data_IF_328795595755
#
_entry.id   IF_328795595755
#
_cell.length_a   1.000
_cell.length_b   1.000
_cell.length_c   1.000
_cell.angle_alpha   90.00
_cell.angle_beta   90.00
_cell.angle_gamma   90.00
#
_symmetry.space_group_name_H-M   'P 1'
#
loop_
_entity.id
_entity.type
_entity.pdbx_description
1 polymer ?
#
# COMPACT_ATOMS: atom_id res chain seq x y z
N UNK A 1 -5.89 17.94 8.16
CA UNK A 1 -6.18 19.28 7.44
C UNK A 1 -4.67 19.46 6.97
N UNK A 2 -3.80 19.73 8.49
CA UNK A 2 -2.61 20.05 8.31
C UNK A 2 -1.25 19.12 7.65
N UNK A 3 -1.72 18.06 7.16
CA UNK A 3 -0.54 17.23 6.18
C UNK A 3 -1.20 17.63 5.04
N UNK A 4 -2.17 17.45 4.63
CA UNK A 4 -2.54 17.65 3.00
C UNK A 4 -2.03 19.16 2.75
N UNK A 5 -2.32 20.38 3.91
CA UNK A 5 -2.30 21.73 3.78
C UNK A 5 -0.79 21.58 3.61
N UNK A 6 0.36 21.09 4.05
CA UNK A 6 1.70 21.29 4.06
C UNK A 6 2.31 20.27 2.63
N UNK A 7 1.28 19.21 2.44
CA UNK A 7 2.05 18.43 0.85
C UNK A 7 1.50 20.28 0.07
N UNK A 8 0.28 20.34 0.43
CA UNK A 8 -0.15 21.23 -0.71
C UNK A 8 1.02 22.41 -1.05
N UNK A 9 1.59 22.64 0.13
CA UNK A 9 2.45 24.00 0.14
C UNK A 9 3.95 23.36 -0.56
N UNK A 10 4.47 22.21 -0.26
CA UNK A 10 4.84 21.43 -0.35
C UNK A 10 5.16 21.36 -2.32
N UNK A 11 4.22 21.06 -3.13
CA UNK A 11 3.88 20.77 -4.48
C UNK A 11 4.10 22.03 -5.10
N UNK A 12 3.31 23.21 -4.36
CA UNK A 12 3.65 24.45 -4.96
C UNK A 12 4.53 25.52 -4.74
N UNK A 13 5.55 24.80 -4.21
CA UNK A 13 7.29 25.21 -4.05
C UNK A 13 8.34 24.29 -5.22
N UNK A 14 7.49 23.71 -6.11
CA UNK A 14 8.02 22.82 -6.92
C UNK A 14 8.03 23.52 -8.33
N UNK A 15 9.67 23.39 -8.67
CA UNK A 15 9.72 24.11 -9.88
C UNK A 15 9.32 23.37 -11.31
N UNK A 16 8.26 23.05 -11.20
CA UNK A 16 7.77 22.14 -12.18
C UNK A 16 6.53 22.72 -13.24
N UNK A 17 6.12 22.37 -14.45
CA UNK A 17 5.27 22.94 -15.34
C UNK A 17 3.92 22.90 -14.78
N UNK A 18 3.14 23.88 -15.17
CA UNK A 18 1.65 23.40 -14.63
C UNK A 18 0.75 22.81 -14.57
N UNK A 19 0.91 21.64 -15.76
CA UNK A 19 0.25 20.59 -16.34
C UNK A 19 0.90 19.53 -15.07
N UNK A 20 1.88 19.46 -14.47
CA UNK A 20 2.57 18.42 -13.91
C UNK A 20 2.15 19.00 -12.08
N UNK A 21 2.04 20.40 -11.67
CA UNK A 21 1.58 20.51 -10.82
C UNK A 21 -0.31 20.50 -10.42
N UNK A 22 -0.83 20.69 -11.64
CA UNK A 22 -2.31 19.98 -11.51
C UNK A 22 -2.50 18.62 -11.25
N UNK A 23 -1.82 17.83 -12.03
CA UNK A 23 -1.69 16.57 -11.40
C UNK A 23 -1.15 16.03 -10.49
N UNK A 24 -0.42 16.32 -9.64
CA UNK A 24 -0.35 16.48 -8.08
C UNK A 24 -0.91 16.91 -7.03
N UNK A 25 -1.86 17.76 -7.98
CA UNK A 25 -3.01 18.67 -7.11
C UNK A 25 -3.78 17.70 -6.93
N UNK A 26 -4.12 16.90 -8.49
CA UNK A 26 -5.34 16.18 -8.50
C UNK A 26 -5.48 14.94 -7.67
N UNK A 27 -3.81 14.23 -7.69
CA UNK A 27 -3.44 13.08 -6.81
C UNK A 27 -3.25 13.43 -5.63
N UNK A 28 -3.32 14.26 -5.12
CA UNK A 28 -3.68 14.66 -3.74
C UNK A 28 -4.62 15.12 -3.20
N UNK A 29 -5.80 15.56 -4.23
CA UNK A 29 -7.15 15.96 -3.89
C UNK A 29 -8.03 14.53 -4.24
N UNK A 30 -7.43 13.23 -4.64
CA UNK A 30 -7.75 11.95 -4.87
C UNK A 30 -7.58 11.27 -2.74
N UNK A 31 -6.18 11.25 -2.87
CA UNK A 31 -5.78 11.03 -1.45
C UNK A 31 -6.54 11.66 -0.29
N UNK A 32 -6.81 12.69 -0.53
CA UNK A 32 -7.98 13.23 0.26
C UNK A 32 -9.15 13.01 0.62
N UNK A 33 -9.70 12.15 -0.50
CA UNK A 33 -10.60 11.17 -0.48
C UNK A 33 -10.96 9.80 -0.08
N UNK A 34 -9.18 9.34 -0.29
CA UNK A 34 -9.02 7.67 0.03
C UNK A 34 -9.12 7.53 1.38
N UNK A 35 -9.14 8.49 1.91
CA UNK A 35 -9.24 8.29 4.12
C UNK A 35 -8.03 8.58 4.32
N UNK A 36 -6.77 7.32 3.99
CA UNK A 36 -5.67 7.51 3.64
C UNK A 36 -4.68 7.98 3.96
N UNK A 37 -4.10 8.59 4.97
CA UNK A 37 -2.79 9.67 4.48
C UNK A 37 -1.80 9.26 5.38
N UNK A 38 -0.22 8.46 4.58
CA UNK A 38 0.98 7.96 5.22
C UNK A 38 1.66 9.03 6.28
N UNK A 39 1.35 10.73 6.03
CA UNK A 39 1.77 11.31 6.85
C UNK A 39 1.09 11.48 8.15
N UNK A 40 -0.29 11.37 8.11
CA UNK A 40 -1.12 10.85 9.27
C UNK A 40 -0.54 9.42 10.24
N UNK A 41 -0.29 8.88 9.37
CA UNK A 41 0.05 7.41 9.97
C UNK A 41 1.55 7.53 10.87
N UNK A 42 2.61 8.94 10.32
CA UNK A 42 4.04 8.82 10.34
C UNK A 42 3.41 9.79 11.94
N UNK A 43 2.32 10.31 12.00
CA UNK A 43 2.13 11.48 13.32
C UNK A 43 2.03 10.52 13.74
N UNK A 44 0.88 9.88 13.96
CA UNK A 44 0.12 9.21 15.00
C UNK A 44 1.63 8.03 15.34
N UNK A 45 2.78 7.14 14.61
CA UNK A 45 3.56 6.51 15.41
C UNK A 45 4.44 7.44 16.06
N UNK A 46 4.48 8.58 15.54
CA UNK A 46 5.60 9.58 16.38
C UNK A 46 5.21 9.69 17.76
N UNK A 47 3.64 10.14 18.08
CA UNK A 47 3.22 10.36 18.90
C UNK A 47 3.07 9.06 20.06
N UNK A 48 3.28 7.81 19.52
CA UNK A 48 3.22 6.48 20.65
C UNK A 48 4.58 6.20 20.91
N UNK A 49 5.47 6.67 20.21
CA UNK A 49 7.03 6.91 20.98
C UNK A 49 7.27 7.65 21.87
N UNK A 50 6.24 8.59 22.04
CA UNK A 50 6.14 9.80 23.38
C UNK A 50 8.10 10.38 23.48
N UNK A 51 8.32 10.73 22.22
CA UNK A 51 9.64 11.58 22.18
C UNK A 51 9.13 12.56 21.79
N UNK A 52 10.00 13.69 22.81
CA UNK A 52 9.54 15.12 23.07
C UNK A 52 10.33 15.23 21.68
N UNK A 53 9.20 15.78 20.61
CA UNK A 53 10.04 16.33 19.50
C UNK A 53 9.23 17.49 19.03
N UNK A 54 10.21 18.66 17.95
CA UNK A 54 9.15 19.63 17.73
C UNK A 54 8.42 19.16 16.51
N UNK A 55 7.07 19.65 16.94
CA UNK A 55 5.83 19.37 16.53
C UNK A 55 6.07 19.82 14.91
N UNK A 56 6.57 21.41 14.47
CA UNK A 56 6.83 22.05 12.97
C UNK A 56 7.25 20.80 12.31
N UNK A 57 8.50 20.65 13.39
CA UNK A 57 9.32 19.46 12.30
C UNK A 57 8.57 18.27 11.68
N UNK A 58 8.02 17.93 12.58
CA UNK A 58 7.24 16.59 12.14
C UNK A 58 6.14 16.33 11.71
N UNK A 59 5.29 17.73 11.40
CA UNK A 59 4.72 18.35 10.61
C UNK A 59 5.31 18.51 9.04
N UNK A 60 6.17 18.85 9.17
CA UNK A 60 6.96 18.90 7.86
C UNK A 60 7.33 17.71 7.25
N UNK A 61 8.19 17.22 8.28
CA UNK A 61 8.56 15.56 7.37
C UNK A 61 7.31 14.52 7.02
N UNK A 62 6.05 14.54 8.05
CA UNK A 62 4.86 14.22 7.48
C UNK A 62 4.10 14.38 6.04
N UNK A 63 4.01 16.03 5.93
CA UNK A 63 3.86 16.21 4.60
C UNK A 63 4.87 16.08 3.57
N UNK A 64 6.08 16.23 3.90
CA UNK A 64 7.58 15.14 2.39
C UNK A 64 7.10 13.92 2.34
N UNK A 65 7.04 13.72 3.03
CA UNK A 65 6.46 11.75 3.00
C UNK A 65 5.13 11.64 2.47
N UNK A 66 4.21 12.01 2.55
CA UNK A 66 2.65 12.40 1.97
C UNK A 66 3.26 12.82 0.36
N UNK A 67 3.95 13.30 0.25
CA UNK A 67 4.61 14.09 -1.10
C UNK A 67 4.96 12.80 -1.93
N UNK A 68 6.16 12.56 -1.12
CA UNK A 68 7.23 10.80 -1.56
C UNK A 68 6.09 10.25 -1.91
N UNK A 69 4.91 9.88 -1.41
CA UNK A 69 4.04 8.53 -1.44
C UNK A 69 3.07 9.00 -2.79
N UNK A 70 2.69 10.42 -3.04
CA UNK A 70 2.44 10.54 -4.38
C UNK A 70 3.05 10.38 -5.79
N UNK A 71 4.36 10.96 -5.37
CA UNK A 71 5.70 10.15 -6.87
C UNK A 71 5.60 8.89 -6.43
N UNK A 72 5.50 7.83 -5.63
CA UNK A 72 5.61 6.43 -5.83
C UNK A 72 4.38 6.03 -6.49
N UNK A 73 3.16 7.07 -6.30
CA UNK A 73 1.66 6.33 -7.42
C UNK A 73 2.21 6.52 -8.42
N UNK A 74 2.77 7.80 -8.95
CA UNK A 74 2.79 8.29 -10.13
C UNK A 74 4.26 7.35 -10.73
N UNK A 75 4.88 6.36 -10.12
CA UNK A 75 5.36 5.51 -10.81
C UNK A 75 4.98 3.82 -11.19
N UNK A 76 4.13 4.01 -10.10
CA UNK A 76 2.79 2.84 -10.14
C UNK A 76 2.02 2.71 -11.86
N UNK A 77 1.49 4.27 -11.64
CA UNK A 77 0.64 4.75 -12.56
C UNK A 77 1.89 4.64 -14.07
N UNK A 78 2.81 4.67 -13.98
CA UNK A 78 4.29 4.66 -14.84
C UNK A 78 4.41 3.58 -15.06
N UNK A 79 4.28 2.10 -14.47
CA UNK A 79 4.83 1.11 -14.28
C UNK A 79 3.42 0.29 -15.07
N UNK A 80 2.22 0.53 -14.66
CA UNK A 80 1.08 -0.36 -15.05
C UNK A 80 0.06 0.34 -16.29
N UNK A 81 1.13 1.70 -16.47
CA UNK A 81 0.19 2.27 -17.97
C UNK A 81 -1.54 2.61 -17.80
N UNK A 82 -2.38 2.38 -16.69
CA UNK A 82 -3.40 2.17 -16.91
C UNK A 82 -3.51 3.47 -16.76
N UNK A 83 -3.60 4.75 -16.30
CA UNK A 83 -3.84 6.13 -15.31
C UNK A 83 -3.51 7.04 -16.89
N UNK A 84 -4.79 7.42 -17.62
CA UNK A 84 -5.19 8.03 -18.81
C UNK A 84 -4.81 9.45 -18.74
N UNK A 85 -4.49 10.18 -17.32
CA UNK A 85 -4.33 11.45 -17.20
C UNK A 85 -3.09 11.56 -17.01
N UNK A 86 -2.08 10.59 -16.70
CA UNK A 86 -0.88 10.71 -16.33
C UNK A 86 -0.17 10.30 -17.29
N UNK A 87 -0.68 9.25 -18.88
CA UNK A 87 0.09 9.44 -19.80
C UNK A 87 -0.42 10.39 -21.05
N UNK A 88 -0.79 11.21 -20.37
CA UNK A 88 -1.11 12.47 -21.05
C UNK A 88 -0.20 14.04 -20.56
N UNK A 89 0.09 13.61 -19.63
CA UNK A 89 1.46 14.33 -19.45
C UNK A 89 2.40 14.99 -20.64
N UNK A 90 3.46 15.68 -20.51
CA UNK A 90 4.92 16.22 -21.28
C UNK A 90 5.72 15.14 -20.37
N UNK A 91 6.67 14.48 -21.07
CA UNK A 91 7.17 13.74 -20.98
C UNK A 91 6.80 12.79 -19.63
N UNK A 92 6.14 12.27 -19.43
CA UNK A 92 5.38 12.06 -17.78
C UNK A 92 6.57 10.81 -17.68
N UNK A 93 7.42 10.33 -18.42
CA UNK A 93 9.09 9.27 -17.31
C UNK A 93 9.83 10.17 -16.44
N UNK A 94 9.95 11.33 -17.40
CA UNK A 94 10.80 12.21 -16.99
C UNK A 94 10.64 12.83 -15.79
N UNK A 95 9.77 13.37 -15.97
CA UNK A 95 8.69 13.76 -15.03
C UNK A 95 8.21 12.74 -13.23
N UNK A 96 7.82 11.44 -13.93
CA UNK A 96 7.67 10.56 -12.82
C UNK A 96 9.21 10.29 -11.96
N UNK A 97 10.22 10.22 -12.83
CA UNK A 97 11.39 9.74 -11.79
C UNK A 97 12.02 11.33 -11.24
N UNK A 98 12.03 12.47 -11.90
CA UNK A 98 12.14 13.40 -11.33
C UNK A 98 11.72 13.48 -9.85
N UNK A 99 10.22 12.94 -9.79
CA UNK A 99 9.45 13.64 -8.61
C UNK A 99 10.22 12.77 -7.51
N UNK A 100 10.23 11.58 -7.56
CA UNK A 100 11.07 10.88 -6.96
C UNK A 100 12.37 10.86 -6.18
N UNK A 101 13.04 11.64 -6.96
CA UNK A 101 14.43 11.80 -6.67
C UNK A 101 14.15 13.02 -6.02
N UNK A 102 13.36 14.00 -6.46
CA UNK A 102 13.38 14.68 -5.31
C UNK A 102 12.88 15.01 -3.95
N UNK A 103 12.12 14.30 -4.16
CA UNK A 103 11.06 13.92 -2.84
C UNK A 103 12.00 13.01 -1.90
N UNK A 104 12.58 12.23 -2.35
CA UNK A 104 13.47 11.43 -1.87
C UNK A 104 14.56 11.93 -1.23
N UNK A 105 15.27 12.60 -2.35
CA UNK A 105 16.37 14.07 -1.31
C UNK A 105 16.08 14.50 -0.84
N UNK A 106 14.67 15.62 -0.85
CA UNK A 106 14.07 16.18 0.22
C UNK A 106 13.77 15.61 1.87
N UNK A 107 13.65 14.38 1.90
CA UNK A 107 12.84 13.57 3.00
C UNK A 107 14.34 13.25 3.25
N UNK A 108 15.18 12.81 2.81
CA UNK A 108 16.54 12.21 3.73
C UNK A 108 17.37 12.91 4.47
N UNK A 109 17.19 14.62 3.52
CA UNK A 109 18.03 15.91 4.52
C UNK A 109 17.30 16.16 5.45
N UNK A 110 16.09 15.67 5.61
CA UNK A 110 14.86 16.16 7.03
C UNK A 110 15.22 14.88 8.04
N UNK A 111 16.02 13.75 7.72
CA UNK A 111 16.27 12.77 8.46
C UNK A 111 16.83 12.90 9.50
N UNK A 112 16.88 12.86 10.62
CA UNK A 112 18.06 12.77 11.45
C UNK A 112 18.54 11.42 12.14
N UNK A 113 20.06 11.56 12.05
CA UNK A 113 20.63 10.25 12.51
C UNK A 113 20.87 9.36 11.08
N UNK A 114 22.30 9.56 10.76
CA UNK A 114 22.65 8.43 9.68
C UNK A 114 22.03 7.18 9.78
N UNK A 115 21.87 6.08 11.34
CA UNK A 115 21.86 4.97 10.43
C UNK A 115 20.08 5.10 10.68
N UNK A 116 19.44 5.72 11.04
CA UNK A 116 17.81 5.74 10.57
C UNK A 116 17.78 6.25 9.49
N UNK A 117 18.44 6.85 8.51
CA UNK A 117 18.52 7.34 6.79
C UNK A 117 18.79 6.34 5.77
N UNK A 118 20.07 5.31 6.45
CA UNK A 118 20.36 4.07 6.06
C UNK A 118 19.36 3.17 6.08
N UNK A 119 18.77 3.16 7.20
CA UNK A 119 17.60 2.16 6.89
C UNK A 119 16.35 2.06 6.56
N UNK A 120 16.11 3.54 6.70
CA UNK A 120 14.71 4.19 5.21
C UNK A 120 14.67 3.69 4.16
N UNK A 121 16.23 4.44 3.91
CA UNK A 121 16.63 4.08 1.84
C UNK A 121 17.12 2.43 2.26
N UNK A 122 17.16 1.65 2.83
CA UNK A 122 17.41 0.33 2.71
C UNK A 122 15.71 -0.59 2.61
N UNK A 123 14.73 0.36 3.02
CA UNK A 123 13.57 -0.43 3.11
C UNK A 123 13.13 0.04 2.09
N UNK A 124 13.03 1.60 1.62
CA UNK A 124 12.93 1.92 0.20
C UNK A 124 12.96 1.01 -1.16
N UNK A 125 14.37 0.72 -0.51
CA UNK A 125 15.28 -0.10 -1.75
C UNK A 125 14.37 -1.25 -2.00
N UNK A 126 14.31 -2.02 -0.67
CA UNK A 126 13.32 -3.27 -0.96
C UNK A 126 12.54 -3.07 -0.91
N UNK A 127 11.19 -2.11 -0.94
CA UNK A 127 9.71 -1.92 -1.39
C UNK A 127 9.70 -2.31 -2.45
N UNK A 128 10.78 -1.34 -3.49
CA UNK A 128 10.66 -1.42 -4.86
C UNK A 128 11.31 -2.95 -5.69
N UNK A 129 12.01 -3.32 -4.85
CA UNK A 129 12.57 -4.93 -5.63
C UNK A 129 11.69 -5.89 -5.48
N UNK A 130 10.78 -5.19 -4.56
CA UNK A 130 9.55 -6.58 -4.04
C UNK A 130 8.50 -5.94 -5.26
N UNK A 131 8.22 -4.67 -5.47
CA UNK A 131 7.08 -3.81 -6.50
C UNK A 131 7.51 -4.54 -7.69
N UNK A 132 8.17 -4.31 -8.35
CA UNK A 132 9.31 -4.76 -9.43
C UNK A 132 9.18 -6.17 -9.60
N UNK A 133 9.35 -7.19 -8.69
CA UNK A 133 8.87 -8.47 -8.51
C UNK A 133 7.45 -9.11 -9.10
N UNK A 134 6.51 -8.26 -8.02
CA UNK A 134 5.25 -8.39 -8.03
C UNK A 134 4.60 -7.67 -9.64
N UNK A 135 4.92 -7.20 -10.14
CA UNK A 135 4.68 -6.76 -11.62
C UNK A 135 4.44 -8.06 -12.46
N UNK A 136 4.98 -9.18 -12.10
CA UNK A 136 5.00 -10.19 -13.13
C UNK A 136 4.44 -11.31 -12.37
N UNK A 137 3.91 -10.75 -11.54
CA UNK A 137 3.19 -12.30 -10.47
C UNK A 137 1.68 -12.02 -10.85
N UNK A 138 1.73 -13.74 -11.85
CA UNK A 138 0.74 -13.99 -12.36
C UNK A 138 0.20 -14.98 -11.90
N UNK A 139 -0.84 -15.60 -11.66
CA UNK A 139 -1.64 -16.57 -11.03
C UNK A 139 -1.27 -17.87 -11.64
N UNK A 140 -0.59 -18.93 -11.75
CA UNK A 140 0.55 -20.08 -12.31
C UNK A 140 0.21 -21.20 -11.18
N UNK A 141 0.18 -22.06 -11.89
CA UNK A 141 0.08 -23.85 -11.58
C UNK A 141 0.72 -23.91 -10.22
N UNK A 142 0.27 -24.07 -9.24
CA UNK A 142 1.34 -24.83 -7.51
C UNK A 142 0.95 -23.37 -7.12
N UNK A 143 0.53 -22.33 -7.35
CA UNK A 143 0.39 -21.21 -6.54
C UNK A 143 -0.34 -21.28 -5.01
N UNK A 144 0.41 -20.27 -4.08
CA UNK A 144 -0.49 -20.82 -2.78
C UNK A 144 -0.39 -19.55 -2.34
N UNK A 145 -1.37 -19.74 -1.25
CA UNK A 145 -1.22 -18.43 0.77
C UNK A 145 0.09 -18.45 0.53
N UNK A 146 0.90 -18.93 0.48
CA UNK A 146 2.18 -18.85 1.30
C UNK A 146 3.10 -18.01 0.13
N UNK A 147 3.12 -18.12 -1.51
CA UNK A 147 3.58 -17.45 -2.26
C UNK A 147 3.21 -15.79 -2.50
N UNK A 148 1.76 -15.51 -2.01
CA UNK A 148 1.03 -14.20 -2.05
C UNK A 148 2.11 -13.48 -0.86
N UNK A 149 2.40 -14.12 0.43
CA UNK A 149 2.97 -13.99 1.42
C UNK A 149 4.70 -13.46 1.35
N UNK A 150 4.74 -14.36 0.33
CA UNK A 150 6.36 -13.98 0.03
C UNK A 150 6.75 -12.93 -0.03
N UNK A 151 5.63 -12.26 -1.44
CA UNK A 151 6.11 -11.82 -3.02
C UNK A 151 5.31 -10.94 -2.50
N UNK A 152 3.89 -10.25 -3.03
CA UNK A 152 3.15 -9.00 -3.26
C UNK A 152 2.92 -8.34 -1.70
N UNK A 153 2.97 -9.08 -0.41
CA UNK A 153 2.83 -8.63 0.97
C UNK A 153 4.21 -7.70 1.06
N UNK A 154 5.12 -8.16 0.81
CA UNK A 154 6.57 -7.16 0.91
C UNK A 154 6.89 -6.25 0.70
N UNK A 155 6.37 -5.56 -0.70
CA UNK A 155 6.66 -4.24 -0.82
C UNK A 155 5.91 -3.46 0.30
N UNK A 156 4.62 -3.51 0.68
CA UNK A 156 4.20 -2.85 1.75
C UNK A 156 4.17 -3.06 2.87
N UNK A 157 4.97 -4.32 3.31
CA UNK A 157 5.85 -4.53 4.57
C UNK A 157 7.11 -3.47 4.38
N UNK A 158 7.84 -3.39 3.51
CA UNK A 158 9.11 -2.46 3.41
C UNK A 158 8.58 -1.44 3.61
N UNK A 159 7.79 -0.46 3.00
CA UNK A 159 7.21 0.87 2.73
C UNK A 159 6.88 0.92 4.14
N UNK A 160 6.08 0.56 5.01
CA UNK A 160 5.09 0.80 6.58
C UNK A 160 6.63 0.56 7.37
N UNK A 161 7.52 -0.22 7.37
CA UNK A 161 8.84 -0.30 7.91
C UNK A 161 9.40 1.10 8.00
N UNK A 162 9.83 1.84 6.56
CA UNK A 162 10.42 2.81 6.65
C UNK A 162 9.55 4.15 7.03
N UNK A 163 8.00 4.07 7.04
CA UNK A 163 7.72 5.38 8.21
C UNK A 163 7.65 4.98 9.48
N UNK A 164 7.68 3.52 9.78
CA UNK A 164 7.70 3.46 10.86
C UNK A 164 9.12 3.51 11.73
N UNK A 165 10.47 3.25 10.74
CA UNK A 165 11.65 3.59 10.90
C UNK A 165 11.75 5.13 11.18
N UNK A 166 11.01 6.14 10.53
CA UNK A 166 10.90 7.49 10.44
C UNK A 166 10.44 7.64 11.85
N UNK A 167 8.81 7.28 12.16
CA UNK A 167 8.22 7.64 13.20
C UNK A 167 9.06 7.35 14.59
N UNK A 168 10.24 5.80 15.04
CA UNK A 168 10.47 5.90 16.45
C UNK A 168 11.89 5.97 16.39
N UNK A 169 12.92 6.13 14.98
CA UNK A 169 13.74 6.74 15.14
C UNK A 169 14.63 5.60 15.95
N UNK A 170 14.37 4.49 16.00
CA UNK A 170 14.84 3.40 17.04
C UNK A 170 15.18 2.14 15.95
N UNK A 171 16.15 1.26 15.91
CA UNK A 171 16.72 0.29 15.18
C UNK A 171 16.10 -0.71 16.02
N UNK A 172 15.63 -1.41 16.24
CA UNK A 172 14.78 -2.46 17.46
C UNK A 172 14.45 -3.22 16.56
N UNK A 173 14.26 -4.96 16.61
CA UNK A 173 13.27 -5.09 15.96
C UNK A 173 12.21 -5.53 16.70
N UNK A 174 11.99 -5.28 17.58
CA UNK A 174 10.57 -5.25 18.24
C UNK A 174 9.14 -4.18 17.31
N UNK A 175 9.71 -3.44 16.61
CA UNK A 175 8.97 -2.93 15.81
C UNK A 175 8.06 -3.41 14.38
N UNK A 176 8.83 -3.61 14.10
CA UNK A 176 8.92 -4.78 12.61
C UNK A 176 7.65 -5.70 12.63
N UNK A 177 6.91 -6.13 13.98
CA UNK A 177 6.36 -6.42 13.72
C UNK A 177 4.77 -6.22 13.46
N UNK A 178 4.37 -4.82 13.90
CA UNK A 178 3.66 -3.94 13.53
C UNK A 178 3.24 -3.74 12.06
N UNK A 179 4.68 -2.93 11.61
CA UNK A 179 4.45 -3.27 9.96
C UNK A 179 4.51 -4.33 9.62
N UNK A 180 4.82 -5.35 9.71
CA UNK A 180 4.28 -6.59 8.81
C UNK A 180 2.55 -6.46 8.83
N UNK A 181 2.53 -6.84 10.32
CA UNK A 181 0.60 -7.38 10.60
C UNK A 181 -0.23 -6.39 9.64
N UNK A 182 0.00 -4.88 10.05
CA UNK A 182 -0.73 -4.09 9.81
C UNK A 182 -0.64 -3.90 8.03
N UNK A 183 0.88 -3.93 7.36
CA UNK A 183 1.23 -3.99 5.93
C UNK A 183 0.09 -5.05 5.01
N UNK A 184 0.41 -6.63 6.11
CA UNK A 184 -0.09 -7.60 5.54
C UNK A 184 -1.93 -7.21 5.43
N UNK A 185 -2.35 -6.65 6.44
CA UNK A 185 -4.16 -6.29 6.15
C UNK A 185 -4.25 -5.37 5.10
N UNK A 186 -3.92 -4.35 5.42
CA UNK A 186 -3.86 -3.44 4.42
C UNK A 186 -3.75 -3.92 3.08
N UNK A 187 -3.05 -4.95 2.35
CA UNK A 187 -2.69 -5.38 0.86
C UNK A 187 -3.89 -6.48 0.99
N UNK A 188 -4.36 -7.21 1.90
CA UNK A 188 -5.60 -8.00 1.89
C UNK A 188 -6.47 -6.76 1.19
N UNK A 189 -7.10 -6.19 2.57
CA UNK A 189 -7.68 -5.29 1.63
C UNK A 189 -7.88 -4.37 0.99
N UNK A 190 -7.08 -4.26 -0.03
CA UNK A 190 -6.63 -3.03 -0.94
C UNK A 190 -7.22 -4.62 -2.21
N UNK A 191 -6.76 -5.78 -2.16
CA UNK A 191 -7.13 -6.77 -2.85
C UNK A 191 -8.18 -7.29 -2.99
N UNK A 192 -8.65 -7.30 -2.09
CA UNK A 192 -10.17 -7.16 -1.77
C UNK A 192 -11.25 -6.30 -2.66
N UNK A 193 -11.18 -5.09 -2.62
CA UNK A 193 -11.57 -3.73 -3.00
C UNK A 193 -11.47 -4.07 -4.50
N UNK A 194 -9.92 -4.32 -4.87
CA UNK A 194 -9.93 -4.50 -6.68
C UNK A 194 -10.79 -5.63 -6.76
N UNK A 195 -11.10 -7.01 -6.40
CA UNK A 195 -11.57 -7.75 -7.17
C UNK A 195 -13.38 -7.49 -7.10
N UNK A 196 -13.90 -6.55 -5.85
CA UNK A 196 -15.17 -6.20 -5.82
C UNK A 196 -15.55 -5.30 -6.75
N UNK A 197 -14.12 -4.54 -7.44
CA UNK A 197 -15.20 -3.61 -8.82
C UNK A 197 -15.22 -4.04 -10.29
N UNK A 198 -15.96 -3.13 -10.58
CA UNK A 198 -16.26 -4.43 -12.23
C UNK A 198 -15.37 -4.46 -13.22
N UNK A 199 -14.32 -3.45 -12.85
CA UNK A 199 -13.33 -3.36 -13.83
C UNK A 199 -11.85 -3.72 -12.77
N UNK A 200 -11.63 -4.49 -12.17
CA UNK A 200 -11.05 -5.51 -11.57
C UNK A 200 -9.59 -5.29 -12.43
N UNK A 201 -8.85 -4.55 -11.73
CA UNK A 201 -7.24 -4.65 -12.18
C UNK A 201 -6.56 -6.14 -12.11
N UNK A 202 -6.41 -6.51 -10.83
CA UNK A 202 -5.95 -7.91 -10.32
C UNK A 202 -6.61 -9.04 -10.91
N UNK A 203 -7.95 -8.66 -11.54
CA UNK A 203 -8.65 -10.06 -12.04
C UNK A 203 -7.86 -9.79 -13.59
N UNK A 204 -8.09 -8.88 -14.56
CA UNK A 204 -7.83 -8.37 -15.60
C UNK A 204 -6.10 -8.71 -16.37
N UNK A 205 -5.67 -8.41 -15.01
CA UNK A 205 -4.31 -8.39 -15.21
C UNK A 205 -3.61 -10.02 -15.02
N UNK A 206 -4.59 -11.05 -14.22
CA UNK A 206 -4.44 -12.13 -13.66
C UNK A 206 -3.20 -12.62 -12.05
N UNK A 207 -3.69 -11.06 -11.80
CA UNK A 207 -2.81 -10.98 -10.68
C UNK A 207 -2.82 -11.85 -9.59
N UNK A 208 -1.79 -12.78 -8.93
CA UNK A 208 -2.29 -13.96 -8.05
C UNK A 208 -2.24 -13.38 -6.55
N UNK A 209 -3.21 -12.53 -6.53
CA UNK A 209 -3.55 -11.66 -5.10
C UNK A 209 -4.22 -12.93 -4.41
N UNK A 210 -4.46 -12.47 -3.05
CA UNK A 210 -5.37 -13.74 -2.28
C UNK A 210 -6.84 -14.23 -2.41
N UNK A 211 -7.34 -12.83 -2.76
CA UNK A 211 -8.73 -13.81 -2.52
C UNK A 211 -9.13 -14.19 -4.43
N UNK A 212 -8.29 -14.08 -4.95
CA UNK A 212 -8.38 -14.98 -6.29
C UNK A 212 -7.79 -16.16 -6.03
N UNK A 213 -6.24 -16.21 -5.25
CA UNK A 213 -5.66 -17.93 -5.19
C UNK A 213 -6.49 -18.18 -4.40
N UNK A 214 -7.46 -18.14 -3.37
CA UNK A 214 -8.37 -18.59 -2.89
C UNK A 214 -9.85 -18.93 -3.38
N UNK A 215 -10.11 -18.11 -4.25
CA UNK A 215 -11.58 -18.73 -5.05
C UNK A 215 -10.88 -19.57 -5.73
N UNK A 216 -9.95 -19.69 -6.58
CA UNK A 216 -9.47 -20.67 -7.47
C UNK A 216 -9.37 -22.14 -6.56
N UNK A 217 -8.66 -21.71 -5.74
CA UNK A 217 -8.81 -23.46 -4.69
C UNK A 217 -9.81 -24.00 -3.95
N UNK A 218 -11.00 -23.06 -3.90
CA UNK A 218 -12.28 -23.34 -3.70
C UNK A 218 -12.30 -24.27 -4.89
N UNK A 219 -12.60 -24.23 -5.81
CA UNK A 219 -13.38 -25.27 -6.77
C UNK A 219 -12.19 -25.82 -7.08
N UNK A 220 -11.12 -25.61 -7.24
CA UNK A 220 -10.09 -27.10 -7.27
C UNK A 220 -10.92 -28.13 -6.49
N UNK A 221 -11.02 -27.73 -4.96
CA UNK A 221 -11.10 -28.96 -3.75
C UNK A 221 -12.26 -29.40 -4.19
N UNK A 222 -13.26 -28.61 -4.13
CA UNK A 222 -14.95 -29.27 -4.34
C UNK A 222 -15.37 -29.54 -5.92
N UNK A 223 -14.89 -30.30 -6.69
CA UNK A 223 -15.07 -31.17 -7.73
C UNK A 223 -16.13 -30.15 -8.17
N UNK A 224 -16.30 -29.18 -8.86
CA UNK A 224 -17.14 -28.40 -9.67
C UNK A 224 -16.55 -28.57 -10.87
N UNK A 225 -16.95 -29.68 -11.68
CA UNK A 225 -16.14 -29.74 -12.93
C UNK A 225 -16.10 -28.53 -13.89
N UNK A 226 -17.57 -27.83 -13.91
CA UNK A 226 -17.86 -26.78 -15.00
C UNK A 226 -17.04 -25.74 -14.13
N UNK A 227 -17.25 -24.87 -13.33
CA UNK A 227 -16.61 -23.79 -12.11
C UNK A 227 -15.15 -24.03 -12.99
N UNK A 228 -14.78 -24.75 -12.10
CA UNK A 228 -13.03 -25.63 -12.73
C UNK A 228 -12.81 -24.88 -13.63
N UNK A 229 -13.40 -25.78 -15.05
CA UNK A 229 -13.17 -25.81 -16.56
C UNK A 229 -13.16 -24.25 -16.85
N UNK A 230 -14.13 -23.35 -16.29
CA UNK A 230 -14.20 -21.65 -16.35
C UNK A 230 -12.59 -20.66 -16.19
N UNK A 231 -12.48 -21.68 -14.69
CA UNK A 231 -11.33 -20.88 -14.36
C UNK A 231 -10.10 -21.07 -14.60
N UNK A 232 -10.28 -22.26 -15.25
CA UNK A 232 -8.74 -22.82 -15.89
C UNK A 232 -8.90 -22.45 -17.20
N UNK A 233 -9.80 -22.00 -18.02
CA UNK A 233 -10.35 -21.51 -19.56
C UNK A 233 -9.97 -19.98 -19.33
N UNK A 234 -10.45 -19.50 -18.08
CA UNK A 234 -9.90 -17.77 -17.36
C UNK A 234 -8.39 -17.29 -17.25
N UNK A 235 -8.03 -18.48 -16.67
CA UNK A 235 -6.50 -17.84 -16.57
C UNK A 235 -5.49 -18.60 -17.50
N UNK A 236 -5.68 -19.75 -17.62
CA UNK A 236 -4.32 -20.54 -18.06
C UNK A 236 -4.75 -20.79 -19.48
N UNK A 237 -5.90 -20.68 -20.28
CA UNK A 237 -6.08 -20.94 -21.45
C UNK A 237 -6.17 -19.00 -22.57
N UNK A 238 -6.15 -17.82 -21.11
CA UNK A 238 -6.84 -16.80 -21.47
C UNK A 238 -7.70 -16.66 -22.10
N UNK A 239 -9.45 -16.86 -21.83
CA UNK A 239 -10.30 -16.74 -22.41
C UNK A 239 -10.91 -15.22 -22.00
N UNK A 240 -10.11 -14.09 -22.16
CA UNK A 240 -11.37 -13.21 -21.75
C UNK A 240 -12.65 -13.20 -21.63
N UNK A 241 -13.58 -13.54 -22.50
CA UNK A 241 -14.83 -13.92 -22.50
C UNK A 241 -15.50 -14.04 -21.14
N UNK A 242 -14.98 -14.74 -20.70
CA UNK A 242 -15.04 -15.39 -19.12
C UNK A 242 -14.87 -14.66 -17.99
N UNK A 243 -14.48 -13.23 -18.03
CA UNK A 243 -14.12 -12.31 -17.43
C UNK A 243 -14.84 -12.15 -16.04
N UNK A 244 -16.42 -11.72 -16.86
CA UNK A 244 -17.55 -12.03 -15.57
C UNK A 244 -18.04 -12.83 -14.68
N UNK A 245 -18.31 -13.83 -15.68
CA UNK A 245 -18.50 -15.16 -14.60
C UNK A 245 -17.22 -16.08 -13.76
N UNK A 246 -15.93 -15.68 -14.28
CA UNK A 246 -14.90 -15.68 -13.50
C UNK A 246 -14.44 -15.40 -11.97
N UNK A 247 -15.28 -13.27 -12.52
CA UNK A 247 -15.06 -12.54 -11.28
C UNK A 247 -16.73 -13.00 -10.39
N UNK A 248 -17.50 -13.52 -10.57
CA UNK A 248 -18.67 -13.97 -10.03
C UNK A 248 -18.10 -15.14 -9.03
N UNK A 249 -17.46 -16.27 -9.99
CA UNK A 249 -17.18 -17.12 -9.34
C UNK A 249 -16.08 -16.80 -8.13
N UNK A 250 -15.33 -16.03 -8.24
CA UNK A 250 -14.28 -15.71 -7.25
C UNK A 250 -15.18 -14.94 -5.73
N UNK A 251 -16.26 -14.20 -6.19
CA UNK A 251 -16.80 -13.43 -5.20
C UNK A 251 -17.69 -14.55 -4.44
N UNK A 252 -18.70 -15.35 -5.06
CA UNK A 252 -18.97 -16.58 -3.98
C UNK A 252 -18.40 -17.97 -3.93
N UNK A 253 -16.98 -17.87 -3.83
CA UNK A 253 -16.23 -18.84 -3.35
C UNK A 253 -16.24 -18.99 -1.77
N UNK A 254 -16.68 -17.87 -1.10
CA UNK A 254 -15.89 -17.51 0.18
C UNK A 254 -14.66 -17.05 0.29
N UNK A 255 -14.11 -16.82 -0.56
CA UNK A 255 -12.29 -16.73 -0.81
C UNK A 255 -12.59 -15.08 0.01
N UNK A 256 -13.68 -13.82 -0.53
CA UNK A 256 -13.86 -12.50 0.34
C UNK A 256 -13.65 -12.82 2.07
N UNK A 257 -14.38 -13.47 2.50
CA UNK A 257 -15.03 -13.52 3.68
C UNK A 257 -13.62 -14.09 4.42
N UNK A 258 -12.99 -15.20 3.67
CA UNK A 258 -11.46 -15.58 4.51
C UNK A 258 -10.74 -14.23 4.46
N UNK A 259 -10.68 -13.80 3.29
CA UNK A 259 -9.71 -12.51 3.06
C UNK A 259 -9.92 -11.35 4.33
N UNK A 260 -10.93 -11.37 4.29
CA UNK A 260 -11.79 -10.52 5.68
C UNK A 260 -11.51 -10.80 7.19
N UNK A 261 -11.95 -11.87 7.27
CA UNK A 261 -11.12 -13.10 8.55
C UNK A 261 -9.75 -12.23 9.04
N UNK A 262 -9.01 -12.73 7.90
CA UNK A 262 -7.37 -12.78 7.70
C UNK A 262 -7.24 -10.84 7.94
N UNK A 263 -7.35 -10.15 7.61
CA UNK A 263 -7.54 -8.82 7.25
C UNK A 263 -7.92 -8.13 8.76
N UNK A 264 -9.20 -8.99 9.61
CA UNK A 264 -9.83 -8.71 11.27
C UNK A 264 -8.48 -9.17 12.16
N UNK A 265 -8.06 -10.18 11.80
CA UNK A 265 -7.03 -10.90 12.53
C UNK A 265 -5.59 -9.88 12.46
N UNK A 266 -4.91 -10.03 11.63
CA UNK A 266 -3.80 -9.23 10.96
C UNK A 266 -3.72 -7.99 11.82
N UNK A 267 -4.59 -7.20 11.71
CA UNK A 267 -5.34 -5.81 12.35
C UNK A 267 -5.06 -5.88 13.91
N UNK A 268 -5.73 -7.08 14.61
CA UNK A 268 -5.26 -7.35 15.75
C UNK A 268 -4.34 -7.31 16.20
N UNK A 269 -3.00 -8.29 15.31
CA UNK A 269 -1.44 -8.58 15.95
C UNK A 269 -0.90 -7.21 15.75
N UNK A 270 -1.66 -6.72 15.33
CA UNK A 270 -0.81 -5.04 14.44
C UNK A 270 -1.37 -4.21 15.77
N UNK A 271 -2.33 -4.22 16.53
CA UNK A 271 -2.48 -3.52 17.94
C UNK A 271 -1.86 -3.90 19.04
N UNK A 272 -2.13 -5.17 18.92
CA UNK A 272 -1.23 -6.68 20.15
C UNK A 272 0.37 -6.05 20.24
N UNK A 273 1.07 -6.01 19.21
CA UNK A 273 2.17 -5.50 18.25
C UNK A 273 2.70 -4.07 19.28
N UNK A 274 1.93 -3.19 19.22
CA UNK A 274 2.02 -1.77 19.43
C UNK A 274 1.88 -1.73 20.70
N UNK A 275 0.88 -2.21 21.51
CA UNK A 275 0.71 -2.21 23.10
C UNK A 275 2.00 -2.72 23.78
N UNK A 276 2.07 -4.02 23.19
CA UNK A 276 3.19 -4.57 23.96
C UNK A 276 4.57 -4.14 23.65
N UNK A 277 5.02 -3.48 23.04
CA UNK A 277 6.23 -2.56 22.87
C UNK A 277 5.92 -1.21 23.21
N UNK A 278 4.99 -0.61 23.05
CA UNK A 278 4.40 0.65 23.75
C UNK A 278 3.29 0.93 25.59
N UNK A 279 3.86 0.02 26.02
CA UNK A 279 2.58 -0.33 27.23
C UNK A 279 1.65 0.86 27.72
N UNK A 280 2.29 2.14 27.71
CA UNK A 280 2.54 3.60 28.41
C UNK A 280 1.54 3.97 27.52
N UNK A 281 1.71 3.79 26.00
CA UNK A 281 1.18 4.59 24.90
C UNK A 281 -0.54 4.59 24.62
N UNK A 282 -1.20 3.46 25.52
CA UNK A 282 -2.84 3.28 24.85
C UNK A 282 -3.29 3.98 24.39
N UNK A 283 -3.69 4.97 24.78
CA UNK A 283 -4.52 6.41 24.16
C UNK A 283 -3.82 6.74 23.05
N UNK A 284 -2.63 6.41 22.78
CA UNK A 284 -2.55 7.27 20.82
C UNK A 284 -2.48 5.63 20.50
N UNK A 285 -2.46 4.69 20.50
CA UNK A 285 -2.45 3.25 20.05
C UNK A 285 -4.06 3.42 19.71
N UNK A 286 -4.93 3.67 20.49
CA UNK A 286 -6.38 3.53 20.39
C UNK A 286 -6.77 5.08 19.23
N UNK A 287 -6.26 5.99 19.41
CA UNK A 287 -6.59 7.06 18.31
C UNK A 287 -5.58 6.41 16.66
N UNK A 288 -4.63 5.61 16.96
CA UNK A 288 -4.04 5.32 15.19
C UNK A 288 -5.29 4.13 15.31
N UNK A 289 -5.74 3.24 16.03
CA UNK A 289 -6.39 2.01 15.40
C UNK A 289 -8.08 2.77 14.95
N UNK A 290 -8.58 3.99 15.40
CA UNK A 290 -9.99 4.42 15.69
C UNK A 290 -9.47 5.09 14.24
N UNK A 291 -8.49 5.83 13.76
CA UNK A 291 -8.35 6.24 12.52
C UNK A 291 -8.52 5.57 11.06
N UNK A 292 -7.85 4.56 11.61
CA UNK A 292 -7.90 3.25 10.97
C UNK A 292 -8.77 2.34 10.47
N UNK A 293 -9.43 2.58 11.40
CA UNK A 293 -11.23 1.48 11.39
C UNK A 293 -12.45 2.40 11.61
N UNK A 294 -12.27 3.40 11.37
CA UNK A 294 -13.24 4.23 10.53
C UNK A 294 -13.46 4.12 9.08
N UNK A 295 -13.08 3.33 8.69
CA UNK A 295 -12.40 2.55 6.80
C UNK A 295 -12.41 1.62 6.53
N UNK A 296 -13.14 0.51 7.87
CA UNK A 296 -13.69 -0.83 7.52
C UNK A 296 -14.92 -0.74 6.86
N UNK A 297 -15.65 -0.04 7.28
CA UNK A 297 -17.24 -0.09 7.16
C UNK A 297 -17.66 0.62 5.85
N UNK A 298 -17.45 -0.53 5.07
CA UNK A 298 -17.52 -0.26 3.50
C UNK A 298 -17.29 -1.46 3.12
#
# INVERSE_FOLDING_TARGET
MEVLEGTLRSIKDLEISNSHSDYLISSLNEKAKSEFLWGKLYLFLSQISSKQRNIEQEHVLASNLELFMIASDIIDDLMDKDNFNFNRLNEPVHFGITMIFETLFTLTHKIKGENVKKTFLNNIKESLFYQYSDMSNTVCFGQDEEAYFSLSVKKSIYLVNAVEQLAFQEEELSIKTFSKYFAIASQISNDIKDVMKDDSYDLTNRKATLPIIKGIEAYTKYNNKENNNKINAYFFEKNDNLYEEVRLLIIESGSLEYSNFLVSEYYQKAYDSLCNCFPNSHKEINALFQYLRLRRDI
#
